data_IF_120722814450
#
_entry.id   IF_120722814450
#
_cell.length_a   1.000
_cell.length_b   1.000
_cell.length_c   1.000
_cell.angle_alpha   90.00
_cell.angle_beta   90.00
_cell.angle_gamma   90.00
#
_symmetry.space_group_name_H-M   'P 1'
#
loop_
_entity.id
_entity.type
_entity.pdbx_description
1 polymer ?
#
# COMPACT_ATOMS: atom_id res chain seq x y z
N UNK A 1 1.27 11.44 -31.23
CA UNK A 1 1.21 9.89 -31.37
C UNK A 1 1.11 9.87 -29.47
N UNK A 2 0.72 8.62 -29.34
CA UNK A 2 0.57 8.21 -28.30
C UNK A 2 1.81 7.87 -27.60
N UNK A 3 2.40 8.45 -26.22
CA UNK A 3 3.76 7.93 -26.06
C UNK A 3 3.51 6.60 -25.39
N UNK A 4 3.94 5.33 -26.72
CA UNK A 4 3.94 4.10 -26.14
C UNK A 4 5.24 3.67 -25.12
N UNK A 5 4.59 3.64 -23.91
CA UNK A 5 6.00 3.10 -22.48
C UNK A 5 6.51 2.20 -22.91
N UNK A 6 8.04 1.95 -23.10
CA UNK A 6 8.54 1.47 -23.66
C UNK A 6 9.85 1.48 -22.72
N UNK A 7 9.79 0.27 -21.74
CA UNK A 7 11.28 0.15 -20.76
C UNK A 7 12.48 -0.75 -20.82
N UNK A 8 13.56 -0.22 -21.37
CA UNK A 8 14.56 -0.57 -22.01
C UNK A 8 16.08 -0.35 -20.57
N UNK A 9 16.48 -1.68 -21.09
CA UNK A 9 18.14 -1.90 -20.51
C UNK A 9 18.03 -2.58 -19.21
N UNK A 10 19.55 -2.23 -18.78
CA UNK A 10 19.48 -2.75 -17.30
C UNK A 10 18.23 -1.93 -15.97
N UNK A 11 18.20 -0.75 -16.42
CA UNK A 11 17.14 -0.40 -15.42
C UNK A 11 15.49 -0.83 -15.60
N UNK A 12 15.09 -0.87 -16.54
CA UNK A 12 13.97 -0.93 -17.16
C UNK A 12 13.13 -1.47 -16.23
N UNK A 13 13.58 -2.82 -15.55
CA UNK A 13 12.13 -3.11 -14.28
C UNK A 13 12.08 -2.22 -13.32
N UNK A 14 12.81 -1.74 -12.92
CA UNK A 14 13.44 -0.82 -11.89
C UNK A 14 12.58 0.74 -12.28
N UNK A 15 12.80 1.27 -13.39
CA UNK A 15 11.79 2.12 -13.68
C UNK A 15 10.55 1.94 -14.42
N UNK A 16 10.27 1.04 -14.76
CA UNK A 16 8.77 0.26 -14.42
C UNK A 16 7.86 0.25 -13.22
N UNK A 17 9.04 -0.20 -12.28
CA UNK A 17 8.59 0.13 -10.66
C UNK A 17 8.48 1.05 -10.16
N UNK A 18 8.62 1.87 -10.66
CA UNK A 18 8.99 3.41 -9.94
C UNK A 18 7.96 4.36 -9.79
N UNK A 19 7.13 4.34 -8.78
CA UNK A 19 5.59 4.61 -9.22
C UNK A 19 5.36 5.96 -9.59
N UNK A 20 6.59 6.86 -9.27
CA UNK A 20 6.64 8.33 -10.17
C UNK A 20 6.20 8.40 -11.19
N UNK A 21 6.82 7.27 -12.40
CA UNK A 21 6.41 7.30 -13.58
C UNK A 21 4.93 6.65 -14.21
N UNK A 22 4.22 6.63 -12.74
CA UNK A 22 2.96 6.36 -13.02
C UNK A 22 1.74 7.11 -12.54
N UNK A 23 0.45 7.77 -13.23
CA UNK A 23 -0.53 8.58 -12.94
C UNK A 23 -1.70 7.74 -12.83
N UNK A 24 -2.35 7.24 -11.78
CA UNK A 24 -3.53 6.46 -11.52
C UNK A 24 -4.41 7.41 -11.84
N UNK A 25 -5.78 6.79 -12.58
CA UNK A 25 -6.72 7.57 -13.18
C UNK A 25 -7.75 7.92 -11.62
N UNK A 26 -8.21 8.91 -12.30
CA UNK A 26 -9.32 9.31 -11.57
C UNK A 26 -11.06 9.31 -12.21
N UNK A 27 -11.39 8.67 -11.75
CA UNK A 27 -12.75 8.02 -13.06
C UNK A 27 -13.80 8.48 -12.50
N UNK A 28 -14.78 9.20 -12.80
CA UNK A 28 -16.21 9.83 -12.08
C UNK A 28 -17.16 9.03 -12.66
N UNK A 29 -18.02 8.28 -11.57
CA UNK A 29 -19.11 7.38 -11.64
C UNK A 29 -20.38 8.17 -12.52
N UNK A 30 -20.75 7.24 -13.45
CA UNK A 30 -21.96 7.56 -14.33
C UNK A 30 -23.38 7.60 -13.61
N UNK A 31 -24.70 8.12 -13.94
CA UNK A 31 -25.60 8.27 -13.63
C UNK A 31 -26.26 6.39 -12.77
N UNK A 32 -25.56 5.96 -13.68
CA UNK A 32 -26.35 4.54 -13.51
C UNK A 32 -25.57 3.52 -12.21
N UNK A 33 -24.24 4.44 -11.70
CA UNK A 33 -23.46 3.80 -10.60
C UNK A 33 -23.65 4.51 -9.52
N UNK A 34 -23.64 6.54 -9.59
CA UNK A 34 -23.93 7.01 -9.12
C UNK A 34 -25.56 7.61 -8.57
N UNK A 35 -25.74 6.56 -7.41
CA UNK A 35 -27.19 7.45 -6.64
C UNK A 35 -27.46 8.50 -6.37
N UNK A 36 -26.73 9.21 -5.95
CA UNK A 36 -26.63 10.93 -5.38
C UNK A 36 -26.79 11.68 -6.55
N UNK A 37 -26.63 11.47 -8.00
CA UNK A 37 -26.72 12.46 -8.73
C UNK A 37 -27.61 13.07 -9.22
N UNK A 38 -28.77 12.75 -8.99
CA UNK A 38 -29.84 14.24 -8.64
C UNK A 38 -29.65 15.29 -7.84
N UNK A 39 -28.43 14.88 -6.62
CA UNK A 39 -28.56 15.66 -5.51
C UNK A 39 -26.98 16.42 -5.91
N UNK A 40 -26.67 16.27 -7.45
CA UNK A 40 -25.52 17.06 -7.62
C UNK A 40 -24.22 16.35 -6.97
N UNK A 41 -24.35 15.04 -6.48
CA UNK A 41 -23.56 14.65 -6.32
C UNK A 41 -22.37 14.04 -6.61
N UNK A 42 -21.05 14.73 -7.27
CA UNK A 42 -20.25 13.73 -8.18
C UNK A 42 -18.84 13.17 -7.40
N UNK A 43 -19.25 11.54 -7.41
CA UNK A 43 -18.08 10.14 -7.04
C UNK A 43 -17.49 9.74 -7.94
N UNK A 44 -15.72 10.22 -7.32
CA UNK A 44 -14.83 9.85 -7.94
C UNK A 44 -14.37 8.52 -7.65
N UNK A 45 -13.66 7.60 -8.51
CA UNK A 45 -12.86 6.40 -7.89
C UNK A 45 -11.26 6.81 -8.35
N UNK A 46 -10.25 7.02 -7.55
CA UNK A 46 -9.19 6.65 -7.97
C UNK A 46 -8.25 5.39 -7.42
N UNK A 47 -8.14 4.80 -8.79
CA UNK A 47 -7.64 3.76 -9.43
C UNK A 47 -6.47 3.36 -9.32
N UNK A 48 -6.01 2.71 -7.90
CA UNK A 48 -5.05 2.39 -7.91
C UNK A 48 -4.60 0.85 -8.20
N UNK A 49 -5.09 0.29 -8.39
CA UNK A 49 -5.45 -0.74 -9.92
C UNK A 49 -4.52 -0.47 -10.71
N UNK A 50 -4.34 0.56 -11.33
CA UNK A 50 -3.42 0.86 -12.69
C UNK A 50 -2.04 0.85 -12.11
N UNK A 51 -1.73 0.73 -11.20
CA UNK A 51 0.05 0.93 -10.61
C UNK A 51 0.64 -0.81 -10.50
N UNK A 52 1.62 -0.80 -11.22
CA UNK A 52 2.29 -2.35 -11.40
C UNK A 52 2.17 -3.27 -10.39
N UNK A 53 1.98 -2.62 -9.05
CA UNK A 53 1.96 -3.40 -7.70
C UNK A 53 1.13 -2.47 -6.77
N UNK A 54 0.58 -3.29 -6.18
CA UNK A 54 -0.62 -2.64 -5.14
C UNK A 54 0.73 -2.23 -3.89
N UNK A 55 0.22 -1.00 -3.23
CA UNK A 55 1.00 -0.14 -2.51
C UNK A 55 2.04 0.02 -2.65
N UNK A 56 2.48 0.43 -3.91
CA UNK A 56 4.28 0.46 -4.56
C UNK A 56 4.62 1.66 -3.98
N UNK A 57 3.51 3.07 -3.68
CA UNK A 57 3.74 4.02 -3.30
C UNK A 57 4.55 4.53 -2.27
N UNK A 58 4.02 3.71 -1.13
CA UNK A 58 4.17 3.75 0.18
C UNK A 58 5.63 2.43 0.70
N UNK A 59 5.84 1.24 -0.12
CA UNK A 59 6.71 0.77 -0.37
C UNK A 59 7.94 1.40 -0.52
N UNK A 60 7.59 1.59 -2.00
CA UNK A 60 9.22 2.48 -2.35
C UNK A 60 9.44 3.82 -1.39
N UNK A 61 9.16 4.28 -0.73
CA UNK A 61 9.34 5.34 -0.12
C UNK A 61 9.88 4.51 1.45
N UNK A 62 9.55 3.79 1.68
CA UNK A 62 10.10 3.09 3.01
C UNK A 62 11.60 2.00 3.08
N UNK A 63 11.41 1.90 1.39
CA UNK A 63 12.77 1.06 1.02
C UNK A 63 14.10 2.09 0.28
N UNK A 64 13.37 3.36 0.26
CA UNK A 64 14.40 4.68 0.19
C UNK A 64 14.95 5.07 1.20
N UNK A 65 14.85 4.42 2.52
CA UNK A 65 15.25 4.97 3.78
C UNK A 65 16.49 4.64 4.37
N UNK A 66 16.69 3.28 3.41
CA UNK A 66 17.62 2.34 3.98
C UNK A 66 17.70 1.60 3.44
N UNK A 67 18.70 1.89 1.96
CA UNK A 67 19.22 1.26 0.62
C UNK A 67 20.22 0.12 1.32
N UNK A 68 20.00 -0.48 2.63
CA UNK A 68 20.82 -1.81 2.96
C UNK A 68 20.83 -3.34 2.12
N UNK A 69 21.18 -3.35 0.88
CA UNK A 69 20.34 -4.88 0.01
C UNK A 69 21.06 -5.90 0.84
N UNK A 70 21.67 -5.80 1.83
CA UNK A 70 22.80 -7.03 2.54
C UNK A 70 22.03 -7.50 3.71
N UNK A 71 20.30 -7.08 3.95
CA UNK A 71 19.79 -7.71 4.57
C UNK A 71 18.49 -8.38 4.26
N UNK A 72 18.12 -9.20 5.03
CA UNK A 72 16.84 -9.79 4.33
C UNK A 72 15.38 -8.84 4.87
N UNK A 73 14.39 -9.23 4.74
CA UNK A 73 13.56 -8.52 5.30
C UNK A 73 12.95 -9.35 5.58
N UNK A 74 11.83 -8.65 6.46
CA UNK A 74 10.57 -9.52 7.24
C UNK A 74 9.18 -8.30 7.58
N UNK A 75 8.21 -8.87 7.39
CA UNK A 75 7.26 -7.71 7.62
C UNK A 75 5.90 -8.34 7.91
N UNK A 76 5.13 -7.43 8.79
CA UNK A 76 4.01 -8.44 9.19
C UNK A 76 2.80 -7.86 8.20
N UNK A 77 2.29 -8.85 7.17
CA UNK A 77 0.69 -8.16 6.22
C UNK A 77 -0.04 -9.38 5.73
N UNK A 78 -1.29 -8.92 5.58
CA UNK A 78 -2.24 -9.84 5.10
C UNK A 78 -2.33 -10.17 3.53
N UNK A 79 -1.03 -9.53 2.90
CA UNK A 79 -1.09 -10.02 1.52
C UNK A 79 -0.74 -9.28 0.40
N UNK A 80 -1.10 -8.36 -0.08
CA UNK A 80 -0.99 -7.16 -0.74
C UNK A 80 0.24 -6.31 -0.42
N UNK A 81 0.38 -6.09 0.48
CA UNK A 81 1.30 -5.06 0.75
C UNK A 81 3.13 -6.35 0.54
N UNK A 82 3.15 -7.43 1.08
CA UNK A 82 3.84 -8.12 1.59
C UNK A 82 4.54 -9.31 0.28
N UNK A 83 3.56 -8.91 -1.09
CA UNK A 83 3.29 -9.38 -2.35
C UNK A 83 4.26 -8.32 -2.75
N UNK A 84 3.66 -7.57 -2.97
CA UNK A 84 4.35 -6.11 -3.72
C UNK A 84 5.65 -5.90 -3.16
N UNK A 85 6.04 -5.89 -1.64
CA UNK A 85 6.95 -5.84 -0.71
C UNK A 85 8.39 -7.01 -1.69
N UNK A 86 7.98 -8.56 -1.94
CA UNK A 86 8.59 -9.38 -1.95
C UNK A 86 9.65 -8.90 -3.38
N UNK A 87 8.51 -8.29 -4.84
CA UNK A 87 9.26 -8.12 -5.73
C UNK A 87 10.19 -6.89 -6.00
N UNK A 88 9.32 -6.19 -5.00
CA UNK A 88 10.02 -4.40 -4.78
C UNK A 88 11.37 -4.56 -3.99
N UNK A 89 12.00 -5.41 -3.31
CA UNK A 89 12.97 -5.81 -2.46
C UNK A 89 13.70 -6.49 -3.10
N UNK A 90 13.20 -7.27 -4.02
CA UNK A 90 14.35 -8.39 -4.98
C UNK A 90 14.69 -7.14 -6.11
N UNK A 91 14.14 -6.55 -6.66
CA UNK A 91 14.62 -5.44 -7.30
C UNK A 91 15.55 -4.33 -6.96
N UNK A 92 15.57 -4.35 -5.64
CA UNK A 92 16.15 -3.26 -4.72
C UNK A 92 17.38 -4.21 -4.30
N UNK A 93 17.63 -5.19 -4.61
CA UNK A 93 18.91 -6.36 -4.43
C UNK A 93 18.60 -7.03 -3.55
N UNK A 94 17.64 -7.00 -2.50
CA UNK A 94 17.83 -7.84 -1.12
C UNK A 94 17.70 -9.21 -1.66
N UNK A 95 18.35 -10.19 -0.49
CA UNK A 95 18.31 -11.91 -0.63
C UNK A 95 16.86 -11.96 -0.65
N UNK A 96 16.69 -11.97 0.77
CA UNK A 96 14.93 -12.34 0.30
C UNK A 96 13.61 -11.44 1.40
N UNK A 97 12.47 -12.01 1.47
CA UNK A 97 11.50 -10.95 1.80
C UNK A 97 10.77 -12.39 2.96
N UNK A 98 10.48 -12.35 3.99
CA UNK A 98 10.03 -13.24 4.82
C UNK A 98 8.44 -12.64 4.99
N UNK A 99 7.16 -13.01 4.65
CA UNK A 99 5.78 -12.67 4.74
C UNK A 99 5.39 -13.15 6.29
N UNK A 100 5.01 -12.19 7.20
CA UNK A 100 4.65 -12.82 8.81
C UNK A 100 2.87 -12.75 8.66
N UNK A 101 2.35 -13.68 8.24
CA UNK A 101 0.49 -13.51 7.77
C UNK A 101 -0.08 -14.38 8.50
N UNK A 102 -1.49 -13.66 8.92
CA UNK A 102 -2.73 -14.73 9.69
C UNK A 102 -2.84 -15.75 9.14
N UNK A 103 -2.94 -16.98 10.22
CA UNK A 103 -3.96 -18.23 9.53
C UNK A 103 -5.38 -18.25 8.81
N UNK A 104 -5.87 -17.36 8.93
CA UNK A 104 -7.05 -16.58 8.38
C UNK A 104 -6.85 -16.35 6.30
N UNK A 105 -5.55 -16.18 6.57
CA UNK A 105 -5.41 -15.56 4.87
C UNK A 105 -6.02 -16.66 4.03
N UNK A 106 -6.69 -16.14 2.78
CA UNK A 106 -7.24 -17.21 2.00
C UNK A 106 -6.01 -17.61 0.69
N UNK A 107 -6.64 -18.96 0.41
CA UNK A 107 -5.59 -19.44 -1.15
C UNK A 107 -4.64 -19.38 -1.45
N UNK A 108 -5.42 -17.97 -2.08
CA UNK A 108 -4.66 -17.73 -3.23
C UNK A 108 -4.28 -16.22 -3.18
N UNK A 109 -3.96 -15.55 -2.06
CA UNK A 109 -3.45 -14.91 -1.52
C UNK A 109 -1.99 -15.64 -0.96
N UNK A 110 -2.14 -16.75 -0.12
CA UNK A 110 -1.29 -17.62 0.16
C UNK A 110 -0.19 -17.63 -1.18
N UNK A 111 -0.79 -17.97 -2.51
CA UNK A 111 -0.67 -18.74 -3.59
C UNK A 111 0.06 -17.64 -4.06
N UNK A 112 -0.30 -16.00 -4.33
CA UNK A 112 0.52 -15.17 -4.89
C UNK A 112 1.71 -14.85 -4.21
N UNK A 113 1.77 -15.01 -2.55
CA UNK A 113 3.30 -14.79 -1.73
C UNK A 113 4.26 -15.56 -2.19
N UNK A 114 3.78 -16.74 -2.33
CA UNK A 114 4.59 -17.84 -2.42
C UNK A 114 4.99 -17.86 -4.06
N UNK A 115 4.40 -17.61 -5.41
CA UNK A 115 4.64 -17.36 -6.39
C UNK A 115 5.78 -16.30 -6.67
N UNK A 116 5.68 -15.10 -5.54
CA UNK A 116 6.54 -14.02 -5.55
C UNK A 116 7.50 -14.24 -5.16
N UNK A 117 7.74 -15.26 -4.44
CA UNK A 117 9.36 -15.81 -4.19
C UNK A 117 9.53 -15.23 -2.74
N UNK A 118 8.18 -15.13 -1.81
CA UNK A 118 8.50 -14.62 0.02
C UNK A 118 8.33 -16.24 0.42
N UNK A 119 8.96 -15.73 1.18
CA UNK A 119 8.86 -16.86 2.67
C UNK A 119 7.92 -16.35 3.48
N UNK A 120 7.12 -17.40 3.54
CA UNK A 120 5.56 -17.31 4.20
C UNK A 120 6.06 -17.88 6.03
N UNK A 121 5.78 -17.38 6.81
CA UNK A 121 5.53 -17.71 8.06
C UNK A 121 4.09 -17.39 8.17
N UNK A 122 3.64 -18.61 9.15
CA UNK A 122 1.74 -18.43 9.19
C UNK A 122 1.77 -18.40 10.62
N UNK A 123 1.08 -17.44 10.90
CA UNK A 123 0.99 -16.96 12.65
C UNK A 123 -0.64 -17.55 12.95
N UNK A 124 -0.43 -17.85 14.24
CA UNK A 124 -1.77 -18.30 14.78
C UNK A 124 -2.79 -16.90 15.37
N UNK A 125 -2.40 -15.90 15.09
CA UNK A 125 -3.45 -14.59 15.38
C UNK A 125 -3.66 -14.33 14.60
N UNK A 126 -5.12 -13.41 14.39
CA UNK A 126 -6.06 -13.12 13.49
C UNK A 126 -5.38 -11.73 12.53
N UNK A 127 -6.08 -11.98 11.50
CA UNK A 127 -5.60 -10.93 10.45
C UNK A 127 -5.66 -9.38 11.30
N UNK A 128 -6.34 -9.23 11.75
CA UNK A 128 -6.74 -7.88 12.79
C UNK A 128 -5.97 -8.20 14.08
N UNK A 129 -4.56 -8.49 14.29
CA UNK A 129 -4.20 -8.88 15.98
C UNK A 129 -3.81 -7.21 16.41
N UNK A 130 -4.03 -7.66 17.95
CA UNK A 130 -3.87 -6.55 18.70
C UNK A 130 -2.02 -6.15 18.30
N UNK A 131 -1.81 -5.21 18.27
CA UNK A 131 -0.47 -5.02 17.76
C UNK A 131 0.29 -4.94 18.99
N UNK A 132 0.21 -4.93 20.33
CA UNK A 132 1.08 -5.06 21.61
C UNK A 132 0.98 -6.50 21.89
N UNK A 133 -0.16 -7.44 21.45
CA UNK A 133 0.10 -8.88 21.64
C UNK A 133 1.54 -9.08 21.30
N UNK A 134 2.82 -9.79 22.39
CA UNK A 134 3.53 -10.20 22.02
C UNK A 134 3.88 -11.32 21.00
N UNK A 135 2.74 -12.21 20.57
CA UNK A 135 2.84 -13.45 19.18
C UNK A 135 2.41 -12.73 18.03
N UNK A 136 1.71 -11.67 18.29
CA UNK A 136 0.88 -11.00 16.82
C UNK A 136 2.63 -10.92 15.82
N UNK A 137 1.97 -10.76 14.67
CA UNK A 137 2.54 -10.97 13.30
C UNK A 137 3.48 -9.83 13.06
N UNK A 138 3.40 -8.46 13.68
CA UNK A 138 3.52 -7.29 14.01
C UNK A 138 4.62 -7.15 15.13
N UNK A 139 4.92 -7.89 15.95
CA UNK A 139 5.75 -7.92 17.41
C UNK A 139 7.05 -8.71 16.64
N UNK A 140 6.36 -10.23 16.30
CA UNK A 140 7.25 -10.87 15.58
C UNK A 140 7.77 -10.38 14.47
N UNK A 141 7.14 -9.83 13.28
CA UNK A 141 8.25 -9.30 12.43
C UNK A 141 9.52 -8.06 13.13
N UNK A 142 8.75 -6.75 13.87
CA UNK A 142 9.70 -5.94 14.74
C UNK A 142 10.91 -6.80 15.39
N UNK A 143 11.05 -7.50 16.40
CA UNK A 143 12.07 -8.05 16.99
C UNK A 143 12.69 -9.04 16.03
N UNK A 144 11.68 -9.81 15.39
CA UNK A 144 13.05 -10.33 14.15
C UNK A 144 14.15 -9.37 13.09
N UNK A 145 13.47 -8.31 12.85
CA UNK A 145 13.98 -6.94 12.08
C UNK A 145 15.23 -6.53 12.99
N UNK A 146 15.48 -6.44 14.17
CA UNK A 146 16.51 -6.18 15.15
C UNK A 146 17.52 -7.23 14.99
N UNK A 147 17.73 -8.12 14.31
CA UNK A 147 18.74 -8.90 14.29
C UNK A 147 19.54 -8.21 13.00
N UNK A 148 20.72 -8.29 12.78
CA UNK A 148 21.59 -7.74 12.35
C UNK A 148 21.45 -8.10 10.92
N UNK A 149 21.16 -9.54 10.46
CA UNK A 149 20.65 -9.65 8.95
C UNK A 149 19.35 -9.58 8.61
N UNK A 150 18.53 -9.01 9.40
CA UNK A 150 17.05 -8.32 8.94
C UNK A 150 16.86 -7.47 9.31
N UNK A 151 15.79 -6.54 8.69
CA UNK A 151 15.42 -5.16 8.38
C UNK A 151 13.97 -5.57 8.56
N UNK A 152 12.66 -4.57 9.17
CA UNK A 152 11.51 -4.64 9.33
C UNK A 152 10.92 -3.19 8.88
N UNK A 153 9.96 -3.35 7.42
CA UNK A 153 10.07 -1.72 7.16
C UNK A 153 8.73 -1.22 8.12
N UNK A 154 8.36 -1.69 8.80
CA UNK A 154 7.33 -1.68 10.28
C UNK A 154 6.19 -0.59 9.45
N UNK A 155 5.15 -1.40 8.45
CA UNK A 155 4.45 -0.49 7.86
C UNK A 155 3.28 0.24 8.80
N UNK A 156 3.55 -0.63 9.71
CA UNK A 156 2.36 0.44 10.97
C UNK A 156 2.88 1.56 11.49
N UNK A 157 4.37 2.09 11.66
CA UNK A 157 4.96 2.90 12.47
C UNK A 157 5.56 3.64 11.52
N UNK A 158 6.32 3.58 10.14
CA UNK A 158 7.07 4.49 9.74
C UNK A 158 6.24 5.32 8.86
N UNK A 159 6.83 6.16 9.20
CA UNK A 159 6.40 7.52 8.69
C UNK A 159 6.60 7.50 6.69
N UNK A 160 7.35 6.94 6.42
CA UNK A 160 7.60 7.05 4.99
C UNK A 160 6.25 5.82 4.30
N UNK A 161 5.62 5.50 5.23
CA UNK A 161 3.72 4.66 4.68
C UNK A 161 2.97 6.22 4.44
N UNK A 162 2.67 6.82 5.31
CA UNK A 162 1.79 8.26 4.79
C UNK A 162 2.82 9.09 4.32
N UNK A 163 3.84 8.90 4.17
CA UNK A 163 4.71 9.93 3.04
C UNK A 163 4.17 9.79 1.43
N UNK A 164 4.65 8.31 1.41
CA UNK A 164 3.77 7.77 -0.28
C UNK A 164 2.86 7.90 -0.43
N UNK A 165 1.90 7.83 0.27
CA UNK A 165 0.57 8.18 -0.32
C UNK A 165 0.30 9.82 0.10
N UNK A 166 1.18 10.96 0.77
CA UNK A 166 0.98 12.61 0.92
C UNK A 166 1.50 12.93 -0.88
N UNK A 167 2.54 12.37 -1.12
CA UNK A 167 3.49 12.99 -2.33
C UNK A 167 2.29 12.42 -3.38
N UNK A 168 2.80 11.12 -3.23
CA UNK A 168 2.60 10.25 -4.79
C UNK A 168 0.61 10.08 -5.17
N UNK A 169 -0.05 10.00 -3.53
CA UNK A 169 -1.68 10.27 -3.99
C UNK A 169 -2.46 11.64 -3.62
N UNK A 170 -2.57 11.57 -2.55
CA UNK A 170 -2.52 13.39 -1.98
C UNK A 170 -2.71 14.46 -2.96
N UNK A 171 -1.52 14.55 -3.57
CA UNK A 171 -0.76 15.46 -4.52
C UNK A 171 -1.52 15.53 -5.96
N UNK A 172 -1.53 14.13 -6.76
CA UNK A 172 -2.32 14.25 -7.67
C UNK A 172 -4.03 13.95 -7.75
N UNK A 173 -4.22 14.07 -6.47
CA UNK A 173 -6.10 13.85 -6.20
C UNK A 173 -6.06 15.57 -6.12
N UNK A 174 -5.26 16.29 -5.82
CA UNK A 174 -5.60 17.64 -5.39
C UNK A 174 -4.92 18.41 -6.96
N UNK A 175 -4.61 17.84 -7.46
CA UNK A 175 -4.09 18.35 -9.39
C UNK A 175 -5.40 17.95 -10.38
N UNK A 176 -6.00 16.63 -9.67
CA UNK A 176 -6.58 16.22 -10.76
C UNK A 176 -8.04 16.96 -10.31
N UNK A 177 -8.38 17.34 -9.53
CA UNK A 177 -9.74 17.84 -8.94
C UNK A 177 -9.25 19.51 -8.59
N UNK A 178 -8.31 19.76 -8.79
CA UNK A 178 -8.31 21.52 -9.54
C UNK A 178 -8.20 21.89 -7.28
N UNK A 179 -7.64 21.19 -6.83
CA UNK A 179 -8.04 21.76 -5.31
C UNK A 179 -9.75 21.61 -4.97
N UNK A 180 -10.57 21.31 -5.60
CA UNK A 180 -12.01 20.87 -5.32
C UNK A 180 -12.90 20.09 -5.00
N UNK A 181 -12.08 19.51 -3.87
CA UNK A 181 -12.55 18.43 -3.47
C UNK A 181 -13.52 18.30 -1.69
N UNK A 182 -14.45 17.93 -1.85
CA UNK A 182 -15.52 18.06 -0.47
C UNK A 182 -15.57 16.74 0.22
N UNK A 183 -15.07 15.59 -0.11
CA UNK A 183 -15.44 14.24 0.98
C UNK A 183 -14.05 13.45 0.25
N UNK A 184 -13.60 12.91 1.27
CA UNK A 184 -12.54 12.36 0.75
C UNK A 184 -12.97 10.83 1.72
N UNK A 185 -12.59 9.22 1.20
CA UNK A 185 -13.73 8.19 2.01
C UNK A 185 -12.30 7.32 1.70
N UNK A 186 -11.55 6.46 2.45
CA UNK A 186 -10.92 5.00 2.39
C UNK A 186 -10.89 3.81 3.19
N UNK A 187 -10.74 3.19 2.90
CA UNK A 187 -10.68 2.06 4.07
C UNK A 187 -9.44 2.46 4.89
N UNK A 188 -9.25 1.60 6.21
CA UNK A 188 -8.77 1.72 6.92
C UNK A 188 -7.83 0.45 7.63
N UNK A 189 -6.29 0.20 6.98
CA UNK A 189 -5.75 -1.00 7.50
C UNK A 189 -4.13 -0.46 8.27
N UNK A 190 -3.67 -0.05 7.41
CA UNK A 190 -2.30 0.30 8.64
C UNK A 190 -2.22 2.29 8.66
N UNK A 191 -3.67 2.87 8.40
CA UNK A 191 -3.96 4.04 8.20
C UNK A 191 -3.05 5.08 7.64
N UNK A 192 -1.97 4.69 6.45
CA UNK A 192 -1.62 5.05 5.65
C UNK A 192 -1.56 5.76 4.31
N UNK A 193 -3.02 5.60 3.69
CA UNK A 193 -3.73 6.29 2.68
C UNK A 193 -4.51 7.54 3.38
N UNK A 194 -4.81 6.87 4.32
CA UNK A 194 -5.92 7.99 5.00
C UNK A 194 -5.00 9.06 5.53
N UNK A 195 -4.11 8.89 6.73
CA UNK A 195 -3.20 10.08 6.96
C UNK A 195 -2.07 11.03 5.89
N UNK A 196 -1.50 9.92 5.04
CA UNK A 196 -1.19 10.90 3.60
C UNK A 196 -2.20 11.75 3.30
N UNK A 197 -3.24 11.00 2.46
CA UNK A 197 -3.68 11.96 1.24
C UNK A 197 -4.93 13.00 2.44
N UNK A 198 -5.26 12.77 3.41
CA UNK A 198 -5.98 13.79 4.12
C UNK A 198 -5.35 14.61 4.35
N UNK A 199 -4.18 14.33 4.84
CA UNK A 199 -2.90 15.61 4.93
C UNK A 199 -2.32 16.27 3.89
N UNK A 200 -2.40 15.90 2.67
CA UNK A 200 -2.18 16.74 1.69
C UNK A 200 -3.85 17.59 1.26
N UNK A 201 -4.85 17.18 1.16
CA UNK A 201 -6.04 17.59 1.02
C UNK A 201 -6.09 18.46 2.38
N UNK A 202 -6.08 18.37 3.29
CA UNK A 202 -6.49 19.44 4.25
C UNK A 202 -5.36 20.92 4.30
N UNK A 203 -4.13 20.66 3.71
CA UNK A 203 -3.62 21.80 3.42
C UNK A 203 -4.23 22.85 1.91
N UNK A 204 -5.01 21.89 1.50
CA UNK A 204 -5.33 22.94 -0.06
C UNK A 204 -7.06 23.18 -0.23
N UNK A 205 -8.00 22.09 0.77
CA UNK A 205 -9.17 21.76 0.89
C UNK A 205 -9.83 22.14 2.29
N UNK A 206 -10.89 22.00 2.64
CA UNK A 206 -11.81 22.10 3.90
C UNK A 206 -12.53 20.71 3.48
N UNK A 207 -11.81 19.50 2.74
CA UNK A 207 -12.43 18.41 2.65
C UNK A 207 -12.62 17.43 4.18
N UNK A 208 -13.85 16.77 3.95
CA UNK A 208 -14.09 15.71 5.23
C UNK A 208 -13.36 14.46 5.03
N UNK A 209 -12.79 13.87 5.98
CA UNK A 209 -12.13 12.95 5.61
C UNK A 209 -13.12 11.68 6.12
N UNK A 210 -13.17 10.50 5.80
CA UNK A 210 -14.30 9.45 6.24
C UNK A 210 -13.49 8.23 6.30
N UNK A 211 -13.00 7.29 7.28
CA UNK A 211 -12.49 5.98 7.58
C UNK A 211 -13.35 5.23 6.99
N UNK A 212 -13.51 4.16 6.67
CA UNK A 212 -14.02 2.86 6.73
C UNK A 212 -13.33 1.52 7.20
N UNK A 213 -14.07 1.14 8.25
CA UNK A 213 -13.88 -0.55 9.07
C UNK A 213 -14.49 -1.56 8.38
N UNK A 214 -13.69 -2.59 8.46
CA UNK A 214 -14.56 -3.68 8.35
C UNK A 214 -15.62 -3.93 9.62
N UNK A 215 -16.78 -4.74 9.65
CA UNK A 215 -17.78 -4.98 11.02
C UNK A 215 -17.08 -6.22 11.42
N UNK A 216 -16.69 -6.26 12.80
CA UNK A 216 -16.07 -6.89 13.56
C UNK A 216 -16.69 -8.73 13.18
N UNK A 217 -15.73 -9.66 13.10
CA UNK A 217 -16.77 -10.79 12.74
C UNK A 217 -16.71 -11.15 11.68
N UNK A 218 -16.64 -10.43 10.40
CA UNK A 218 -17.23 -10.90 9.27
C UNK A 218 -15.74 -11.19 8.20
N UNK A 219 -15.99 -12.26 7.44
CA UNK A 219 -14.88 -12.58 6.89
C UNK A 219 -14.64 -11.43 5.71
N UNK A 220 -13.26 -11.94 5.36
CA UNK A 220 -12.86 -10.89 4.19
C UNK A 220 -12.83 -11.33 2.98
N UNK A 221 -13.83 -10.89 1.95
CA UNK A 221 -13.91 -11.84 0.34
C UNK A 221 -12.91 -11.67 0.04
#
# INVERSE_FOLDING_TARGET
>A
MKNLHVYRGQSAVNDFLNPENHLTPLVELSEKLNPFIADQVHIYIKLQTFLPLMNIKSIYEMLKQDMSPTKKIIESSSGNMAFSLSILSRSAGYEKMKAVISHEISLGKLQLLLFSGAEVWVNQEPICPNPDSPNSGIQIAKKTGQKTDWKNLNQYANLANPEGHYYKCGQQILKQMDNNVQIFCTSLGTTGSMCGISQALKKKTSAFCLGVVRKPNNPVP
#
